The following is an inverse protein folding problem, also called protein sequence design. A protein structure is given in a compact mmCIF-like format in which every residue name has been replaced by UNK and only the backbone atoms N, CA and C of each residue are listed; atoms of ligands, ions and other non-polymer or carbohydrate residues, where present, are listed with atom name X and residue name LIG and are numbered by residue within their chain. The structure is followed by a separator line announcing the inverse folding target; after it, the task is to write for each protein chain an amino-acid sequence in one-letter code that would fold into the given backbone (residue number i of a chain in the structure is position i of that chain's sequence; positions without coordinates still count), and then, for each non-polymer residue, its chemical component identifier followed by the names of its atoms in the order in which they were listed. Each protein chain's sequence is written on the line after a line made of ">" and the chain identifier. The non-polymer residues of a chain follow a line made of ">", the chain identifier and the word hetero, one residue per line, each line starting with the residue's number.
data_IF_502019022025
#
_entry.id   IF_502019022025
#
_cell.length_a   1.000
_cell.length_b   1.000
_cell.length_c   1.000
_cell.angle_alpha   90.00
_cell.angle_beta   90.00
_cell.angle_gamma   90.00
#
_symmetry.space_group_name_H-M   'P 1'
#
loop_
_entity.id
_entity.type
_entity.pdbx_description
1 polymer ?
#
# COMPACT_ATOMS: atom_id res chain seq x y z
N UNK A 1 51.98 -19.99 7.18
CA UNK A 1 51.19 -18.86 8.28
C UNK A 1 50.52 -18.58 7.16
N UNK A 2 49.04 -19.48 7.69
CA UNK A 2 47.81 -19.59 6.66
C UNK A 2 46.88 -18.07 6.68
N UNK A 3 46.63 -17.32 5.74
CA UNK A 3 46.25 -15.94 5.88
C UNK A 3 44.47 -16.65 6.10
N UNK A 4 43.99 -16.43 7.25
CA UNK A 4 42.78 -16.40 7.87
C UNK A 4 41.78 -15.09 6.94
N UNK A 5 41.42 -15.57 5.91
CA UNK A 5 40.33 -15.00 5.01
C UNK A 5 39.10 -15.46 5.57
N UNK A 6 38.99 -14.94 6.59
CA UNK A 6 37.73 -14.83 6.90
C UNK A 6 36.82 -13.74 6.71
N UNK A 7 35.50 -14.13 6.22
CA UNK A 7 34.39 -13.65 5.60
C UNK A 7 34.06 -12.58 6.19
N UNK A 8 34.49 -11.50 6.59
CA UNK A 8 34.03 -10.59 7.13
C UNK A 8 32.68 -10.34 6.86
N UNK A 9 31.71 -10.80 7.68
CA UNK A 9 30.18 -10.54 7.12
C UNK A 9 30.28 -9.27 8.01
N UNK A 10 30.85 -8.10 8.04
CA UNK A 10 30.44 -6.95 8.29
C UNK A 10 29.01 -7.09 7.48
N UNK A 11 27.73 -6.93 8.08
CA UNK A 11 27.11 -7.63 7.63
C UNK A 11 26.03 -6.41 7.45
N UNK A 12 25.47 -6.93 6.18
CA UNK A 12 24.42 -5.90 5.54
C UNK A 12 23.39 -5.68 6.35
N UNK A 13 23.01 -6.05 7.39
CA UNK A 13 22.47 -5.60 8.32
C UNK A 13 22.88 -4.63 9.65
N UNK A 14 24.26 -4.35 9.65
CA UNK A 14 25.09 -3.49 10.84
C UNK A 14 24.47 -1.91 10.30
N UNK A 15 24.60 -1.90 8.62
CA UNK A 15 24.22 -0.55 8.32
C UNK A 15 23.05 0.19 7.99
N UNK A 16 22.11 -0.78 8.75
CA UNK A 16 20.61 -0.07 8.61
C UNK A 16 20.38 -0.29 10.73
N UNK A 17 19.73 1.08 10.86
CA UNK A 17 19.21 1.48 12.05
C UNK A 17 18.05 0.08 12.15
N UNK A 18 17.67 -0.42 13.46
CA UNK A 18 16.59 -1.34 13.90
C UNK A 18 15.32 -0.60 13.34
N UNK A 19 15.08 0.21 13.02
CA UNK A 19 13.76 1.31 13.45
C UNK A 19 13.43 0.87 11.51
N UNK A 20 14.41 0.89 10.71
CA UNK A 20 14.70 0.69 9.05
C UNK A 20 14.25 -0.22 8.90
N UNK A 21 14.83 -1.86 9.58
CA UNK A 21 14.07 -2.89 9.88
C UNK A 21 13.06 -3.13 10.54
N UNK A 22 12.58 -2.49 11.22
CA UNK A 22 10.94 -2.65 11.97
C UNK A 22 10.25 -2.43 10.56
N UNK A 23 10.62 -0.98 9.99
CA UNK A 23 9.45 -0.15 8.99
C UNK A 23 9.41 -1.51 8.18
N UNK A 24 10.78 -2.02 7.25
CA UNK A 24 11.06 -2.68 6.30
C UNK A 24 10.65 -4.04 6.53
N UNK A 25 10.08 -4.55 7.39
CA UNK A 25 8.97 -5.44 7.58
C UNK A 25 7.72 -5.08 7.97
N UNK A 26 7.42 -4.14 8.41
CA UNK A 26 6.27 -3.49 8.33
C UNK A 26 5.45 -3.23 6.76
N UNK A 27 6.22 -2.68 6.34
CA UNK A 27 5.90 -2.28 4.74
C UNK A 27 6.03 -3.92 3.91
N UNK A 28 6.87 -4.27 3.93
CA UNK A 28 7.07 -5.54 3.16
C UNK A 28 5.71 -6.66 3.66
N UNK A 29 5.33 -6.71 4.37
CA UNK A 29 3.97 -7.02 5.45
C UNK A 29 2.52 -6.68 5.17
N UNK A 30 2.40 -5.17 4.72
CA UNK A 30 1.54 -4.63 4.23
C UNK A 30 0.98 -4.57 3.09
N UNK A 31 2.81 -4.58 2.11
CA UNK A 31 2.72 -3.86 0.54
C UNK A 31 2.53 -5.83 -0.18
N UNK A 32 2.72 -6.79 0.85
CA UNK A 32 2.78 -8.28 -0.04
C UNK A 32 1.13 -8.76 -0.13
N UNK A 33 0.45 -8.79 1.01
CA UNK A 33 -0.99 -8.76 0.86
C UNK A 33 -1.47 -8.11 -0.54
N UNK A 34 -1.45 -6.47 -0.67
CA UNK A 34 -1.95 -5.77 -1.12
C UNK A 34 -1.75 -5.89 -2.89
N UNK A 35 -0.06 -6.61 -3.30
CA UNK A 35 0.55 -6.86 -4.48
C UNK A 35 0.06 -7.82 -4.69
N UNK A 36 -0.70 -8.98 -3.79
CA UNK A 36 -1.06 -10.49 -4.43
C UNK A 36 -2.65 -10.03 -4.53
N UNK A 37 -2.79 -9.21 -3.62
CA UNK A 37 -4.73 -9.27 -3.57
C UNK A 37 -4.85 -8.62 -4.72
N UNK A 38 -4.29 -6.96 -4.70
CA UNK A 38 -5.18 -6.37 -6.06
C UNK A 38 -5.39 -7.48 -7.24
N UNK A 39 -3.96 -7.84 -8.22
CA UNK A 39 -4.17 -9.02 -8.88
C UNK A 39 -5.05 -9.71 -8.73
N UNK A 40 -5.26 -10.27 -8.08
CA UNK A 40 -5.98 -11.80 -7.85
C UNK A 40 -7.44 -10.94 -7.95
N UNK A 41 -8.37 -10.16 -6.95
CA UNK A 41 -9.48 -9.31 -7.45
C UNK A 41 -9.22 -9.41 -8.73
N UNK A 42 -9.04 -8.03 -9.91
CA UNK A 42 -9.21 -8.31 -10.66
C UNK A 42 -9.39 -9.40 -11.68
N UNK A 43 -8.45 -10.60 -11.28
CA UNK A 43 -8.34 -11.87 -12.05
C UNK A 43 -9.57 -12.29 -11.93
N UNK A 44 -10.18 -12.85 -10.82
CA UNK A 44 -11.62 -13.25 -10.21
C UNK A 44 -12.67 -12.32 -10.99
N UNK A 45 -12.45 -11.20 -10.87
CA UNK A 45 -13.50 -10.35 -11.34
C UNK A 45 -13.78 -10.53 -12.89
N UNK A 46 -12.98 -10.31 -13.63
CA UNK A 46 -12.31 -10.94 -14.86
C UNK A 46 -13.22 -12.52 -15.40
N UNK A 47 -13.11 -13.41 -14.44
CA UNK A 47 -13.44 -14.56 -14.82
C UNK A 47 -14.88 -14.41 -14.35
N UNK A 48 -15.30 -13.52 -13.39
CA UNK A 48 -17.04 -13.21 -13.49
C UNK A 48 -17.62 -12.82 -14.67
N UNK A 49 -17.18 -12.45 -15.90
CA UNK A 49 -16.98 -11.54 -16.91
C UNK A 49 -17.08 -10.04 -16.47
N UNK A 50 -16.84 -9.55 -15.34
CA UNK A 50 -17.18 -8.21 -15.05
C UNK A 50 -16.00 -7.20 -15.44
N UNK A 51 -15.16 -7.53 -15.85
CA UNK A 51 -13.66 -7.48 -16.41
C UNK A 51 -14.11 -5.61 -16.80
N UNK A 52 -14.74 -5.79 -18.24
CA UNK A 52 -14.79 -5.13 -19.30
C UNK A 52 -16.03 -3.81 -18.61
N UNK A 53 -17.02 -4.14 -17.71
CA UNK A 53 -18.00 -3.02 -16.66
C UNK A 53 -16.82 -2.26 -15.89
N UNK A 54 -15.72 -2.47 -15.37
CA UNK A 54 -14.83 -1.97 -14.49
C UNK A 54 -14.79 -0.52 -14.68
N UNK A 55 -15.34 0.83 -14.07
CA UNK A 55 -15.02 1.94 -14.73
C UNK A 55 -13.74 2.44 -14.21
N UNK A 56 -12.57 3.23 -14.93
CA UNK A 56 -11.51 3.86 -14.53
C UNK A 56 -11.41 3.66 -13.10
N UNK A 57 -12.55 4.77 -12.50
CA UNK A 57 -12.60 5.29 -10.95
C UNK A 57 -12.45 4.17 -10.18
N UNK A 58 -12.96 3.12 -9.98
CA UNK A 58 -13.02 1.61 -9.31
C UNK A 58 -11.96 1.16 -9.54
N UNK A 59 -11.06 0.93 -10.88
CA UNK A 59 -9.18 0.52 -11.11
C UNK A 59 -8.63 1.34 -10.14
N UNK A 60 -8.28 2.69 -10.34
CA UNK A 60 -7.82 3.51 -9.42
C UNK A 60 -7.88 3.25 -7.81
N UNK A 61 -9.41 3.33 -7.52
CA UNK A 61 -9.69 3.07 -6.31
C UNK A 61 -9.01 1.63 -5.42
N UNK A 62 -8.78 0.65 -6.24
CA UNK A 62 -8.32 -0.32 -5.54
C UNK A 62 -6.90 -0.59 -5.66
N UNK A 63 -6.32 0.23 -6.78
CA UNK A 63 -4.88 0.16 -6.99
C UNK A 63 -3.94 0.90 -5.81
N UNK A 64 -4.95 2.37 -5.77
CA UNK A 64 -4.23 3.37 -4.50
C UNK A 64 -4.44 3.06 -3.14
N UNK A 65 -6.00 2.15 -2.97
CA UNK A 65 -6.69 2.18 -1.53
C UNK A 65 -6.11 0.63 -0.81
N UNK A 66 -5.52 0.02 -1.92
CA UNK A 66 -4.98 -1.24 -1.69
C UNK A 66 -6.54 -2.66 -1.17
N UNK A 67 -6.46 -3.30 0.00
CA UNK A 67 -7.42 -4.08 0.82
C UNK A 67 -8.77 -3.08 0.83
N UNK A 68 -8.69 -1.60 0.99
CA UNK A 68 -10.07 -1.08 1.56
C UNK A 68 -10.43 -0.80 0.32
N UNK A 69 -9.79 -0.15 -0.62
CA UNK A 69 -10.26 0.45 -1.81
C UNK A 69 -11.28 -1.26 -2.49
N UNK A 70 -10.61 -2.12 -2.88
CA UNK A 70 -11.23 -3.62 -2.59
C UNK A 70 -12.40 -3.88 -2.07
N UNK A 71 -12.55 -4.13 -1.00
CA UNK A 71 -14.22 -3.86 -0.31
C UNK A 71 -14.96 -3.08 -0.55
N UNK A 72 -14.64 -1.34 -0.63
CA UNK A 72 -15.57 -0.62 -1.25
C UNK A 72 -15.54 -1.05 -2.51
N UNK A 73 -15.11 -1.22 -3.31
CA UNK A 73 -15.63 -1.10 -4.86
C UNK A 73 -16.59 -2.37 -5.00
N UNK A 74 -16.04 -3.76 -3.95
CA UNK A 74 -16.83 -4.73 -3.85
C UNK A 74 -18.49 -4.62 -3.44
N UNK A 75 -18.56 -3.97 -2.22
CA UNK A 75 -19.48 -3.67 -1.45
C UNK A 75 -20.79 -2.51 -1.97
N UNK A 76 -19.95 -1.82 -2.94
CA UNK A 76 -20.37 -0.43 -3.15
C UNK A 76 -20.29 0.32 -4.62
N UNK A 77 -19.93 -0.45 -5.03
CA UNK A 77 -18.83 -0.32 -6.93
C UNK A 77 -18.96 1.06 -7.10
N UNK A 78 -19.04 1.39 -7.88
CA UNK A 78 -18.86 2.99 -8.03
C UNK A 78 -18.93 4.16 -7.23
N UNK A 79 -20.17 3.71 -6.58
CA UNK A 79 -20.25 4.73 -4.96
C UNK A 79 -19.60 4.85 -4.14
N UNK A 80 -19.05 3.56 -3.78
CA UNK A 80 -18.30 2.98 -2.82
C UNK A 80 -17.14 3.32 -2.98
N UNK A 81 -16.64 3.39 -4.27
CA UNK A 81 -15.42 4.32 -4.59
C UNK A 81 -15.42 5.61 -4.71
N UNK A 82 -16.64 5.95 -5.14
CA UNK A 82 -16.48 7.60 -4.83
C UNK A 82 -16.42 8.14 -2.93
N UNK A 83 -16.87 7.66 -2.23
CA UNK A 83 -17.18 7.68 -0.65
C UNK A 83 -16.00 7.51 -0.61
N UNK A 84 -15.17 6.48 -0.70
CA UNK A 84 -13.73 6.19 0.19
C UNK A 84 -12.50 7.18 -0.76
N UNK A 85 -12.73 7.76 -2.03
CA UNK A 85 -12.36 8.96 -2.44
C UNK A 85 -12.36 10.27 -1.71
N UNK A 86 -13.63 10.28 -1.21
CA UNK A 86 -14.06 11.45 -0.88
C UNK A 86 -13.16 11.49 0.95
N UNK A 87 -13.19 10.32 1.50
CA UNK A 87 -12.59 9.92 2.56
C UNK A 87 -11.17 10.34 2.49
N UNK A 88 -10.73 9.55 1.93
CA UNK A 88 -9.21 9.92 1.51
C UNK A 88 -8.95 10.91 1.26
N UNK A 89 -9.39 12.24 0.35
CA UNK A 89 -9.08 13.18 0.27
C UNK A 89 -8.95 14.26 1.76
N UNK A 90 -10.20 14.42 2.16
CA UNK A 90 -10.04 14.93 3.46
C UNK A 90 -9.52 14.50 4.36
N UNK A 91 -9.24 13.63 4.40
CA UNK A 91 -8.08 12.74 5.21
C UNK A 91 -6.79 13.21 4.80
N UNK A 92 -6.26 13.82 3.70
CA UNK A 92 -5.03 14.30 3.29
C UNK A 92 -4.84 15.72 2.96
N UNK A 93 -6.08 16.71 3.05
CA UNK A 93 -6.34 17.50 3.62
C UNK A 93 -5.85 18.12 4.91
N UNK A 94 -6.55 17.29 5.77
CA UNK A 94 -6.70 17.19 7.00
C UNK A 94 -5.11 17.45 7.85
N UNK A 95 -4.38 16.16 7.30
CA UNK A 95 -3.09 15.38 8.07
C UNK A 95 -2.24 16.83 6.86
N UNK A 96 -2.00 17.38 5.82
CA UNK A 96 -1.66 18.64 5.36
C UNK A 96 -1.75 20.14 5.89
N UNK A 97 -3.01 20.06 6.65
CA UNK A 97 -3.35 21.46 7.95
C UNK A 97 -2.58 21.03 8.87
N UNK A 98 -2.36 19.72 9.66
CA UNK A 98 -2.22 19.14 11.07
C UNK A 98 -0.25 19.45 11.04
N UNK A 99 0.45 18.69 9.05
CA UNK A 99 1.50 19.68 9.38
C UNK A 99 2.38 20.76 8.69
N UNK A 100 1.00 22.13 8.90
CA UNK A 100 1.08 23.26 8.41
C UNK A 100 0.62 23.97 10.01
N UNK A 101 0.36 23.47 11.14
CA UNK A 101 -0.16 23.92 12.21
C UNK A 101 1.25 23.45 12.81
N UNK A 102 1.99 22.52 13.08
CA UNK A 102 3.16 21.96 13.67
C UNK A 102 4.21 22.71 12.97
N UNK A 103 4.45 23.46 11.78
CA UNK A 103 5.18 23.97 11.63
C UNK A 103 5.45 25.38 11.54
N UNK A 104 3.70 25.83 11.76
CA UNK A 104 4.11 27.76 12.53
C UNK A 104 3.57 27.63 14.02
N UNK A 105 4.13 26.66 14.89
CA UNK A 105 4.35 26.76 16.33
C UNK A 105 5.62 26.28 16.52
#
# INVERSE_FOLDING_TARGET
>A
MAANTGVSTDSLTDQYSTVVWIAAIVVGLISFPVGLLVPAYFYIKADKGQGRSQSGLEIWTVVLLGLFGIAAVELGGRKGAKILWAIAAALFVLSLLGVVALLVI
#
